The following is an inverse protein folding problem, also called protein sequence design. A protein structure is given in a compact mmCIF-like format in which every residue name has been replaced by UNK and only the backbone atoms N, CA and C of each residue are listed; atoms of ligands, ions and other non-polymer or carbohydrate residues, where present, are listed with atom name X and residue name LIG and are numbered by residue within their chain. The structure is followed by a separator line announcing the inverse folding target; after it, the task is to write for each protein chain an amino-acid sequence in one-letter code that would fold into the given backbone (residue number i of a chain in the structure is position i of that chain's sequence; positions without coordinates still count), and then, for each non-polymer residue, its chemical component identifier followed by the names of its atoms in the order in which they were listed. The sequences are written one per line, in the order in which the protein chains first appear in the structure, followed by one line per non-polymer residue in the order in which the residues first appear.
data_IF_807083807687
#
_entry.id   IF_807083807687
#
_cell.length_a   1.000
_cell.length_b   1.000
_cell.length_c   1.000
_cell.angle_alpha   90.00
_cell.angle_beta   90.00
_cell.angle_gamma   90.00
#
_symmetry.space_group_name_H-M   'P 1'
#
loop_
_entity.id
_entity.type
_entity.pdbx_description
1 polymer ?
#
# COMPACT_ATOMS: atom_id res chain seq x y z
N UNK A 1 -21.03 39.45 -26.02
CA UNK A 1 -21.30 38.88 -25.04
C UNK A 1 -20.24 38.73 -23.92
N UNK A 2 -20.53 39.18 -22.52
CA UNK A 2 -19.38 38.65 -21.39
C UNK A 2 -19.67 37.61 -20.89
N UNK A 3 -18.55 37.38 -20.03
CA UNK A 3 -18.35 36.11 -19.29
C UNK A 3 -18.86 35.68 -18.38
N UNK A 4 -19.94 36.40 -18.11
CA UNK A 4 -21.10 36.34 -17.01
C UNK A 4 -22.12 35.39 -18.09
N UNK A 5 -22.35 36.42 -19.44
CA UNK A 5 -23.41 35.48 -19.92
C UNK A 5 -23.33 34.42 -20.77
N UNK A 6 -21.76 33.93 -20.86
CA UNK A 6 -21.37 32.60 -21.01
C UNK A 6 -21.53 31.63 -19.88
N UNK A 7 -21.72 32.29 -18.78
CA UNK A 7 -21.60 31.49 -17.70
C UNK A 7 -23.20 31.21 -17.45
N UNK A 8 -24.47 32.01 -17.27
CA UNK A 8 -25.15 31.57 -17.24
C UNK A 8 -25.67 30.98 -18.16
N UNK A 9 -25.37 31.04 -19.78
CA UNK A 9 -25.76 30.04 -20.47
C UNK A 9 -25.29 28.34 -19.83
N UNK A 10 -24.06 28.07 -19.92
CA UNK A 10 -23.33 26.96 -18.90
C UNK A 10 -24.35 26.68 -17.57
N UNK A 11 -24.67 27.60 -16.72
CA UNK A 11 -25.52 27.16 -15.49
C UNK A 11 -26.97 26.38 -16.29
N UNK A 12 -27.32 27.27 -17.56
CA UNK A 12 -29.02 26.05 -18.10
C UNK A 12 -28.36 24.93 -18.21
N UNK A 13 -27.78 24.98 -19.31
CA UNK A 13 -27.08 23.21 -19.96
C UNK A 13 -26.73 22.58 -18.69
N UNK A 14 -25.89 23.00 -17.72
CA UNK A 14 -26.16 22.14 -16.87
C UNK A 14 -26.93 21.31 -16.13
N UNK A 15 -27.71 22.33 -15.79
CA UNK A 15 -29.25 21.80 -15.13
C UNK A 15 -29.99 20.85 -15.97
N UNK A 16 -29.95 21.51 -17.68
CA UNK A 16 -30.45 20.03 -18.04
C UNK A 16 -29.83 19.13 -18.15
N UNK A 17 -28.53 19.06 -18.11
CA UNK A 17 -27.92 17.50 -18.55
C UNK A 17 -28.17 17.00 -16.99
N UNK A 18 -28.33 17.38 -15.80
CA UNK A 18 -28.67 17.32 -14.33
C UNK A 18 -29.86 16.21 -14.48
N UNK A 19 -30.64 16.67 -15.03
CA UNK A 19 -32.42 15.69 -15.18
C UNK A 19 -32.32 14.88 -16.35
N UNK A 20 -31.14 15.14 -17.20
CA UNK A 20 -31.23 14.51 -18.38
C UNK A 20 -30.37 12.80 -17.80
N UNK A 21 -29.01 13.31 -16.72
CA UNK A 21 -28.86 12.26 -15.92
C UNK A 21 -29.65 11.42 -15.23
N UNK A 22 -30.41 12.23 -14.48
CA UNK A 22 -31.50 11.51 -13.38
C UNK A 22 -32.10 10.75 -14.47
N UNK A 23 -32.88 10.93 -14.97
CA UNK A 23 -33.82 10.33 -15.76
C UNK A 23 -33.29 9.17 -16.67
N UNK A 24 -31.65 9.33 -16.93
CA UNK A 24 -31.16 8.00 -17.11
C UNK A 24 -30.42 6.94 -16.35
N UNK A 25 -30.27 7.35 -14.61
CA UNK A 25 -30.13 6.67 -14.39
C UNK A 25 -31.50 6.07 -13.19
N UNK A 26 -32.00 6.57 -13.82
CA UNK A 26 -33.83 5.76 -13.49
C UNK A 26 -33.85 4.69 -14.25
N UNK A 27 -33.64 5.25 -15.55
CA UNK A 27 -34.05 3.80 -16.62
C UNK A 27 -32.78 2.85 -16.76
N UNK A 28 -31.48 2.87 -15.47
CA UNK A 28 -30.19 1.96 -15.73
C UNK A 28 -31.30 1.26 -14.63
N UNK A 29 -31.71 1.77 -13.68
CA UNK A 29 -32.06 0.95 -12.47
C UNK A 29 -32.78 -0.10 -12.85
N UNK A 30 -34.39 0.02 -13.93
CA UNK A 30 -34.69 -0.45 -14.00
C UNK A 30 -34.28 -1.57 -14.69
N UNK A 31 -33.03 -1.36 -16.10
CA UNK A 31 -32.48 -2.34 -16.57
C UNK A 31 -31.27 -3.09 -15.78
N UNK A 32 -30.94 -2.91 -14.52
CA UNK A 32 -30.11 -3.09 -12.96
C UNK A 32 -31.30 -4.40 -13.01
N UNK A 33 -32.56 -4.08 -12.79
CA UNK A 33 -33.76 -5.18 -12.22
C UNK A 33 -33.91 -6.32 -13.10
N UNK A 34 -34.30 -5.84 -14.31
CA UNK A 34 -34.13 -7.06 -15.67
C UNK A 34 -33.07 -7.53 -16.17
N UNK A 35 -31.85 -7.32 -15.49
CA UNK A 35 -30.59 -8.36 -15.59
C UNK A 35 -30.68 -9.09 -14.78
N UNK A 36 -31.22 -8.59 -12.68
CA UNK A 36 -31.03 -9.58 -12.55
C UNK A 36 -31.91 -11.01 -12.45
N UNK A 37 -33.14 -10.81 -12.52
CA UNK A 37 -34.28 -11.28 -12.79
C UNK A 37 -33.47 -12.61 -13.69
N UNK A 38 -33.43 -11.74 -14.91
CA UNK A 38 -33.01 -12.74 -16.07
C UNK A 38 -31.33 -13.27 -15.95
N UNK A 39 -30.70 -13.24 -15.16
CA UNK A 39 -29.87 -13.70 -14.98
C UNK A 39 -28.79 -13.44 -16.17
N UNK A 40 -28.65 -12.37 -16.77
CA UNK A 40 -27.83 -11.34 -17.40
C UNK A 40 -26.32 -10.72 -17.05
N UNK A 41 -25.12 -10.75 -17.72
CA UNK A 41 -24.40 -9.88 -16.88
C UNK A 41 -24.34 -8.61 -17.43
N UNK A 42 -24.40 -7.72 -16.04
CA UNK A 42 -24.23 -6.36 -16.16
C UNK A 42 -23.36 -5.59 -17.58
N UNK A 43 -22.23 -6.11 -17.72
CA UNK A 43 -21.78 -5.38 -18.64
C UNK A 43 -21.80 -5.97 -20.31
N UNK A 44 -22.13 -5.30 -21.43
CA UNK A 44 -22.18 -5.62 -22.31
C UNK A 44 -21.37 -4.88 -23.50
N UNK A 45 -20.61 -5.49 -24.18
CA UNK A 45 -19.52 -5.12 -25.02
C UNK A 45 -19.84 -4.64 -26.08
N UNK A 46 -20.63 -5.34 -27.17
CA UNK A 46 -21.42 -4.60 -27.75
C UNK A 46 -22.00 -3.73 -27.75
N UNK A 47 -22.84 -3.18 -26.69
CA UNK A 47 -23.72 -2.18 -26.41
C UNK A 47 -23.01 -0.86 -26.26
N UNK A 48 -21.74 -1.46 -25.40
CA UNK A 48 -20.73 -0.58 -25.45
C UNK A 48 -20.47 0.43 -26.50
N UNK A 49 -19.73 -0.46 -27.36
CA UNK A 49 -19.47 -0.20 -28.55
C UNK A 49 -20.07 0.59 -29.23
N UNK A 50 -21.00 0.09 -29.62
CA UNK A 50 -22.32 1.36 -30.43
C UNK A 50 -22.85 2.03 -29.80
N UNK A 51 -22.96 2.46 -28.34
CA UNK A 51 -23.24 3.67 -27.57
C UNK A 51 -22.06 4.62 -28.08
N UNK A 52 -20.88 4.13 -28.13
CA UNK A 52 -19.59 5.42 -28.55
C UNK A 52 -19.11 5.58 -29.44
N UNK A 53 -19.41 4.59 -30.67
CA UNK A 53 -19.26 4.99 -31.83
C UNK A 53 -20.24 5.89 -32.01
N UNK A 54 -21.96 5.86 -31.94
CA UNK A 54 -22.78 6.61 -31.89
C UNK A 54 -22.24 8.08 -31.18
N UNK A 55 -22.06 7.99 -30.11
CA UNK A 55 -21.40 9.66 -29.56
C UNK A 55 -21.02 9.96 -30.32
N UNK A 56 -19.75 9.63 -30.92
CA UNK A 56 -18.50 9.90 -31.44
C UNK A 56 -18.95 10.48 -33.01
N UNK A 57 -19.70 9.96 -33.56
CA UNK A 57 -20.04 10.47 -34.92
C UNK A 57 -20.96 11.49 -34.78
N UNK A 58 -21.88 11.69 -33.42
CA UNK A 58 -23.08 12.22 -33.31
C UNK A 58 -22.20 13.51 -33.05
N UNK A 59 -20.77 13.94 -32.39
CA UNK A 59 -20.30 15.06 -31.93
C UNK A 59 -19.24 15.67 -32.54
N UNK A 60 -19.34 15.09 -33.59
CA UNK A 60 -18.13 15.87 -35.17
C UNK A 60 -17.22 15.49 -34.71
N UNK A 61 -16.30 16.15 -35.60
CA UNK A 61 -14.68 15.40 -35.70
C UNK A 61 -14.04 16.43 -34.95
N UNK A 62 -13.82 17.99 -34.73
CA UNK A 62 -13.56 18.41 -33.27
C UNK A 62 -13.90 17.57 -31.75
N UNK A 63 -14.89 17.13 -31.80
CA UNK A 63 -15.23 16.94 -30.31
C UNK A 63 -15.55 15.23 -30.15
N UNK A 64 -15.10 14.58 -31.56
CA UNK A 64 -15.45 13.00 -31.14
C UNK A 64 -14.70 12.20 -30.25
N UNK A 65 -13.38 13.14 -30.00
CA UNK A 65 -12.44 12.10 -28.86
C UNK A 65 -13.46 12.54 -27.26
N UNK A 66 -13.71 14.02 -26.83
CA UNK A 66 -14.16 14.14 -25.96
C UNK A 66 -15.99 13.85 -25.83
N UNK A 67 -16.28 13.61 -26.59
CA UNK A 67 -17.60 12.61 -26.63
C UNK A 67 -17.31 11.40 -26.34
N UNK A 68 -16.75 10.32 -26.67
CA UNK A 68 -16.34 9.09 -26.55
C UNK A 68 -15.52 8.67 -25.04
N UNK A 69 -15.37 10.01 -24.52
CA UNK A 69 -14.48 10.08 -22.89
C UNK A 69 -15.97 10.46 -22.08
N UNK A 70 -15.93 11.35 -22.33
CA UNK A 70 -17.51 11.44 -21.24
C UNK A 70 -18.56 10.44 -21.31
N UNK A 71 -18.86 9.54 -22.73
CA UNK A 71 -19.74 8.68 -22.54
C UNK A 71 -19.45 7.35 -22.08
N UNK A 72 -18.07 7.33 -22.58
CA UNK A 72 -17.21 6.16 -21.46
C UNK A 72 -17.33 6.09 -20.10
N UNK A 73 -17.16 7.45 -19.54
CA UNK A 73 -17.75 7.88 -17.98
C UNK A 73 -18.91 7.61 -17.44
N UNK A 74 -19.81 8.01 -18.19
CA UNK A 74 -20.69 7.89 -18.26
C UNK A 74 -22.16 6.38 -18.18
N UNK A 75 -21.16 5.72 -18.83
CA UNK A 75 -21.56 4.22 -19.08
C UNK A 75 -20.76 3.46 -17.53
N UNK A 76 -19.49 3.46 -17.27
CA UNK A 76 -18.88 3.35 -15.78
C UNK A 76 -19.47 3.50 -14.70
N UNK A 77 -20.12 4.74 -14.57
CA UNK A 77 -21.10 5.35 -13.10
C UNK A 77 -22.31 4.97 -13.49
N UNK A 78 -22.73 4.62 -14.84
CA UNK A 78 -24.38 3.49 -14.90
C UNK A 78 -24.00 1.80 -14.46
N UNK A 79 -22.53 1.47 -14.88
CA UNK A 79 -22.38 -0.12 -14.64
C UNK A 79 -22.08 -0.36 -13.09
N UNK A 80 -21.22 0.77 -12.34
CA UNK A 80 -21.39 0.66 -10.96
C UNK A 80 -22.61 0.87 -10.18
N UNK A 81 -23.21 1.58 -10.75
CA UNK A 81 -24.79 1.85 -10.12
C UNK A 81 -25.44 0.96 -10.38
N UNK A 82 -25.51 -0.17 -11.42
CA UNK A 82 -26.43 -1.27 -11.51
C UNK A 82 -25.21 -2.16 -10.47
N UNK A 83 -24.28 -2.62 -10.70
CA UNK A 83 -23.61 -3.78 -10.28
C UNK A 83 -24.19 -3.49 -8.24
N UNK A 84 -24.10 -1.71 -7.79
CA UNK A 84 -24.54 -2.15 -6.06
C UNK A 84 -25.83 -1.95 -5.88
N UNK A 85 -26.73 -2.21 -7.33
CA UNK A 85 -28.53 -2.37 -6.80
C UNK A 85 -28.73 -4.02 -6.99
N UNK A 86 -27.68 -4.97 -7.89
CA UNK A 86 -27.53 -5.88 -7.89
C UNK A 86 -26.83 -6.92 -6.70
N UNK A 87 -25.80 -6.53 -6.50
CA UNK A 87 -24.91 -7.06 -5.14
C UNK A 87 -25.73 -7.88 -4.26
N UNK A 88 -25.57 -9.30 -4.00
CA UNK A 88 -25.94 -9.96 -3.16
C UNK A 88 -25.32 -10.37 -1.93
N UNK A 89 -24.05 -9.30 -1.56
CA UNK A 89 -23.12 -9.90 -0.54
C UNK A 89 -22.18 -10.86 -1.33
N UNK A 90 -20.79 -10.68 -2.07
CA UNK A 90 -19.58 -11.45 -2.27
C UNK A 90 -18.97 -11.97 -1.36
N UNK A 91 -18.11 -12.90 -2.04
CA UNK A 91 -16.87 -13.74 -1.50
C UNK A 91 -16.28 -12.77 -0.18
N UNK A 92 -15.64 -11.92 -0.70
CA UNK A 92 -15.22 -10.44 0.08
C UNK A 92 -15.76 -10.13 0.95
N UNK A 93 -17.17 -9.47 1.21
CA UNK A 93 -18.03 -9.01 1.96
C UNK A 93 -18.66 -10.06 3.05
N UNK A 94 -18.35 -11.44 2.61
CA UNK A 94 -18.30 -12.58 3.52
C UNK A 94 -17.17 -12.71 4.59
N UNK A 95 -16.21 -13.07 3.74
CA UNK A 95 -14.88 -12.87 4.29
C UNK A 95 -14.57 -11.56 5.34
N UNK A 96 -14.92 -10.86 5.36
CA UNK A 96 -14.88 -9.28 5.43
C UNK A 96 -15.93 -9.39 6.92
N UNK A 97 -16.73 -9.58 6.73
CA UNK A 97 -17.94 -9.93 8.13
C UNK A 97 -17.61 -11.47 8.98
N UNK A 98 -16.80 -11.76 8.34
CA UNK A 98 -16.04 -13.28 8.92
C UNK A 98 -15.37 -12.56 10.04
N UNK A 99 -14.05 -11.47 9.51
CA UNK A 99 -13.42 -11.29 9.87
C UNK A 99 -13.52 -10.10 11.06
N UNK A 100 -15.00 -9.55 10.91
CA UNK A 100 -15.30 -8.43 12.21
C UNK A 100 -15.69 -9.45 13.34
N UNK A 101 -16.42 -10.55 12.65
CA UNK A 101 -17.00 -11.09 13.96
C UNK A 101 -16.02 -11.81 14.82
N UNK A 102 -15.28 -12.40 14.34
CA UNK A 102 -14.14 -12.76 14.55
C UNK A 102 -12.49 -12.56 15.42
N UNK A 103 -12.49 -11.02 15.12
CA UNK A 103 -11.60 -10.33 15.73
C UNK A 103 -11.73 -10.10 17.03
N UNK A 104 -11.04 -10.03 17.80
CA UNK A 104 -11.10 -9.46 19.33
C UNK A 104 -10.92 -8.01 19.29
N UNK A 105 -11.71 -7.19 19.88
CA UNK A 105 -12.14 -5.49 19.86
C UNK A 105 -10.89 -5.38 20.52
N UNK A 106 -9.67 -5.74 20.92
CA UNK A 106 -8.32 -5.34 21.34
C UNK A 106 -6.94 -5.62 20.11
N UNK A 107 -6.26 -5.06 19.80
CA UNK A 107 -5.23 -5.68 18.71
C UNK A 107 -4.14 -6.78 20.40
N UNK A 108 -3.46 -7.73 20.12
CA UNK A 108 -2.85 -8.67 21.27
C UNK A 108 -1.75 -7.58 21.42
N UNK A 109 -1.73 -7.69 22.95
CA UNK A 109 -0.27 -7.33 23.61
C UNK A 109 0.73 -8.77 23.42
N UNK A 110 0.72 -9.86 23.25
CA UNK A 110 1.51 -10.77 22.79
C UNK A 110 1.84 -11.56 21.68
N UNK A 111 1.65 -12.22 21.17
CA UNK A 111 2.22 -13.16 20.46
C UNK A 111 3.55 -13.67 19.48
N UNK A 112 3.51 -14.57 18.47
CA UNK A 112 4.88 -14.79 18.31
C UNK A 112 4.99 -14.48 16.62
N UNK A 113 6.03 -13.25 16.58
CA UNK A 113 6.42 -12.25 15.33
C UNK A 113 7.80 -12.64 14.98
N UNK A 114 7.54 -13.01 13.62
CA UNK A 114 8.53 -12.79 12.60
C UNK A 114 8.91 -11.27 12.48
N UNK A 115 10.35 -11.08 12.46
CA UNK A 115 11.38 -10.30 11.81
C UNK A 115 12.19 -9.78 11.42
N UNK A 116 12.28 -9.68 10.05
CA UNK A 116 13.48 -9.31 9.34
C UNK A 116 14.99 -8.75 9.79
N UNK A 117 16.05 -9.25 10.12
CA UNK A 117 17.15 -8.65 10.44
C UNK A 117 17.42 -9.56 11.82
N UNK A 118 17.93 -8.59 12.56
CA UNK A 118 18.57 -9.19 14.44
C UNK A 118 18.42 -7.97 15.04
N UNK A 119 18.44 -8.58 16.30
CA UNK A 119 17.80 -7.92 17.53
C UNK A 119 18.66 -6.21 17.29
N UNK A 120 17.63 -5.36 17.37
CA UNK A 120 17.84 -4.12 17.06
C UNK A 120 17.52 -3.22 15.80
N UNK A 121 16.67 -4.11 14.73
CA UNK A 121 16.39 -3.64 13.66
C UNK A 121 15.31 -2.71 13.72
N UNK A 122 15.48 -2.26 12.65
CA UNK A 122 13.65 -1.02 12.37
C UNK A 122 12.39 -2.08 12.91
N UNK A 123 12.66 -3.11 11.96
CA UNK A 123 11.80 -4.63 12.43
C UNK A 123 11.05 -4.69 13.60
N UNK A 124 11.77 -5.05 14.40
CA UNK A 124 11.76 -5.59 15.52
C UNK A 124 11.07 -3.96 16.19
N UNK A 125 11.65 -2.43 16.41
CA UNK A 125 11.46 -1.11 16.88
C UNK A 125 9.99 -1.37 16.15
N UNK A 126 9.44 -1.85 15.07
CA UNK A 126 8.13 -2.02 14.60
C UNK A 126 7.11 -2.79 15.63
N UNK A 127 7.90 -3.82 15.52
CA UNK A 127 7.37 -5.14 16.41
C UNK A 127 6.46 -4.31 17.85
N UNK A 128 7.68 -3.80 18.62
CA UNK A 128 7.92 -3.52 20.29
C UNK A 128 6.99 -2.45 20.19
N UNK A 129 6.70 -1.27 19.38
CA UNK A 129 5.51 -0.47 19.50
C UNK A 129 3.97 -1.03 19.03
N UNK A 130 3.84 -1.87 18.20
CA UNK A 130 2.45 -2.65 17.79
C UNK A 130 2.41 -3.81 19.31
N UNK A 131 3.20 -4.40 19.96
CA UNK A 131 3.32 -5.53 20.67
C UNK A 131 3.63 -4.80 22.19
N UNK A 132 3.18 -5.33 23.07
CA UNK A 132 3.98 -4.92 24.65
C UNK A 132 4.51 -6.08 24.70
N UNK A 133 4.60 -7.19 24.40
CA UNK A 133 5.40 -8.37 24.85
C UNK A 133 5.29 -9.32 23.73
N UNK A 134 6.13 -8.85 22.88
CA UNK A 134 6.17 -10.36 21.58
C UNK A 134 7.14 -11.16 21.69
N UNK A 135 6.81 -12.34 21.32
CA UNK A 135 7.90 -13.33 21.36
C UNK A 135 8.49 -13.14 19.76
N UNK A 136 10.05 -12.68 19.52
CA UNK A 136 10.27 -12.35 17.90
C UNK A 136 11.32 -13.46 17.30
N UNK A 137 10.93 -13.83 16.72
CA UNK A 137 11.87 -14.53 15.65
C UNK A 137 12.34 -14.08 14.75
N UNK A 138 14.04 -13.72 14.33
CA UNK A 138 14.95 -13.26 13.36
C UNK A 138 14.96 -14.19 12.03
N UNK A 139 14.48 -13.28 11.17
CA UNK A 139 14.67 -13.72 9.72
C UNK A 139 16.08 -13.32 8.87
N UNK A 140 16.92 -13.96 7.85
CA UNK A 140 17.65 -13.45 6.66
C UNK A 140 17.09 -12.25 6.08
N UNK A 141 15.72 -12.76 5.63
CA UNK A 141 15.59 -12.05 4.49
C UNK A 141 13.79 -12.04 5.08
N UNK A 142 13.57 -11.14 4.05
CA UNK A 142 11.57 -10.74 3.48
C UNK A 142 10.88 -11.94 3.24
N UNK A 143 11.37 -12.49 2.82
CA UNK A 143 10.65 -13.97 2.27
C UNK A 143 10.41 -15.10 3.53
N UNK A 144 11.98 -15.08 4.15
CA UNK A 144 12.08 -15.96 5.80
C UNK A 144 10.34 -15.42 6.51
N UNK A 145 10.18 -14.06 6.49
CA UNK A 145 9.03 -13.31 7.44
C UNK A 145 7.70 -13.93 6.51
N UNK A 146 7.59 -13.86 5.61
CA UNK A 146 6.41 -14.45 4.65
C UNK A 146 6.21 -16.16 4.61
N UNK A 147 7.06 -16.51 4.89
CA UNK A 147 7.17 -18.44 5.36
C UNK A 147 6.43 -19.11 6.01
N UNK A 148 7.34 -17.99 7.64
CA UNK A 148 7.14 -18.26 8.68
C UNK A 148 5.82 -18.05 9.19
N UNK A 149 5.17 -17.00 8.57
CA UNK A 149 3.46 -16.47 8.65
C UNK A 149 2.59 -17.37 8.20
N UNK A 150 2.97 -17.75 7.13
CA UNK A 150 2.04 -19.22 5.88
C UNK A 150 1.90 -20.21 6.76
N UNK A 151 3.45 -21.00 6.57
CA UNK A 151 3.56 -21.81 7.59
C UNK A 151 3.11 -22.06 8.94
N UNK A 152 2.65 -20.99 9.79
CA UNK A 152 2.42 -20.78 11.00
C UNK A 152 3.32 -21.27 12.19
N UNK A 153 4.38 -20.45 11.90
CA UNK A 153 5.38 -20.73 12.56
C UNK A 153 5.60 -19.22 13.76
N UNK A 154 5.09 -18.60 12.73
CA UNK A 154 4.80 -17.17 13.86
C UNK A 154 3.10 -16.65 13.53
N UNK A 155 2.74 -16.21 14.71
CA UNK A 155 1.03 -15.61 14.03
C UNK A 155 1.33 -14.45 13.58
N UNK A 156 2.20 -14.11 13.39
CA UNK A 156 2.26 -12.53 12.99
C UNK A 156 3.98 -12.26 12.10
N UNK A 157 3.78 -11.42 11.46
CA UNK A 157 4.91 -10.96 10.51
C UNK A 157 5.52 -9.85 10.38
N UNK A 158 6.53 -8.77 10.43
CA UNK A 158 6.26 -7.34 10.49
C UNK A 158 7.81 -7.35 9.19
N UNK A 159 6.80 -6.14 8.24
CA UNK A 159 7.59 -5.98 7.19
C UNK A 159 7.79 -4.89 6.72
N UNK A 160 9.03 -4.04 6.16
CA UNK A 160 8.99 -2.68 6.15
C UNK A 160 8.45 -2.75 4.45
N UNK A 161 7.35 -1.94 4.11
CA UNK A 161 6.69 -1.09 2.70
C UNK A 161 7.39 -0.19 1.73
N UNK A 162 7.61 0.76 2.66
CA UNK A 162 7.92 1.88 2.05
C UNK A 162 8.43 3.08 2.89
N UNK A 163 9.66 3.70 2.26
CA UNK A 163 10.69 4.47 3.07
C UNK A 163 10.24 6.34 2.45
N UNK A 164 10.29 6.92 2.96
CA UNK A 164 9.99 8.42 2.55
C UNK A 164 10.87 9.13 1.67
N UNK A 165 12.22 8.41 2.23
CA UNK A 165 13.64 9.03 1.09
C UNK A 165 13.96 8.11 -0.10
N UNK A 166 13.64 6.53 0.01
CA UNK A 166 13.80 5.39 -0.71
C UNK A 166 12.69 5.28 -1.73
N UNK A 167 11.37 5.47 -1.23
CA UNK A 167 9.99 4.96 -2.02
C UNK A 167 9.79 3.79 -1.42
N UNK A 168 9.12 2.67 -2.52
CA UNK A 168 8.67 1.56 -2.38
C UNK A 168 9.76 0.29 -2.21
N UNK A 169 9.56 -0.70 -1.00
CA UNK A 169 10.15 -1.68 -0.35
C UNK A 169 9.98 -2.91 -1.89
N UNK A 170 10.55 -2.77 -2.82
CA UNK A 170 9.99 -3.87 -4.07
C UNK A 170 10.07 -5.43 -3.80
N UNK A 171 11.06 -5.41 -3.55
CA UNK A 171 11.24 -7.00 -2.82
C UNK A 171 10.23 -7.73 -1.83
N UNK A 172 9.52 -6.78 -0.42
CA UNK A 172 8.24 -7.04 -0.52
C UNK A 172 6.97 -7.17 -1.20
N UNK A 173 6.86 -6.00 -1.97
CA UNK A 173 5.95 -6.15 -3.14
C UNK A 173 6.01 -7.09 -3.99
N UNK A 174 7.06 -7.95 -4.72
CA UNK A 174 7.25 -8.74 -5.08
C UNK A 174 7.29 -10.26 -4.60
N UNK A 175 7.22 -10.32 -3.57
CA UNK A 175 6.85 -11.46 -2.62
C UNK A 175 5.44 -11.28 -2.23
N UNK A 176 4.42 -10.24 -1.83
CA UNK A 176 2.91 -10.73 -1.61
C UNK A 176 2.49 -11.49 -2.69
N UNK A 177 2.48 -11.58 -3.77
CA UNK A 177 2.17 -12.41 -4.64
C UNK A 177 2.19 -13.95 -4.61
N UNK A 178 3.39 -14.13 -3.61
CA UNK A 178 3.60 -15.54 -4.08
C UNK A 178 3.10 -16.27 -2.16
N UNK A 179 2.25 -15.59 -1.91
CA UNK A 179 2.50 -15.72 -0.29
C UNK A 179 0.18 -15.23 0.02
N UNK A 180 -0.22 -16.05 0.59
CA UNK A 180 -1.37 -15.45 1.19
C UNK A 180 -1.22 -15.38 2.70
N UNK A 181 -1.69 -13.93 2.93
CA UNK A 181 -1.91 -13.18 3.94
C UNK A 181 -3.02 -12.23 4.39
N UNK A 182 -2.87 -11.68 5.50
CA UNK A 182 -3.66 -10.24 5.40
C UNK A 182 -2.73 -9.31 6.22
N UNK A 183 -2.91 -8.08 5.93
CA UNK A 183 -2.34 -6.94 6.29
C UNK A 183 -3.44 -6.44 7.51
N UNK A 184 -3.00 -6.74 9.19
CA UNK A 184 -4.05 -6.71 10.10
C UNK A 184 -3.44 -5.23 10.87
N UNK A 185 -2.87 -4.60 11.08
CA UNK A 185 -2.06 -3.25 11.06
C UNK A 185 -0.93 -2.77 10.32
N UNK A 186 -0.69 -1.24 10.29
CA UNK A 186 0.51 -0.69 10.29
C UNK A 186 0.94 0.37 11.16
N UNK A 187 2.49 0.83 10.76
CA UNK A 187 2.89 1.58 11.70
C UNK A 187 3.88 2.83 11.00
N UNK A 188 3.77 3.53 11.45
CA UNK A 188 5.56 4.32 10.50
C UNK A 188 6.09 5.13 11.85
N UNK A 189 7.46 4.77 11.49
CA UNK A 189 8.55 4.83 12.11
C UNK A 189 9.44 5.21 11.61
N UNK A 190 9.79 6.74 12.54
CA UNK A 190 11.04 7.73 12.29
C UNK A 190 12.31 6.85 11.88
N UNK A 191 13.30 6.93 11.43
CA UNK A 191 14.23 5.94 10.68
C UNK A 191 15.69 7.44 11.19
N UNK A 192 15.76 6.89 12.74
CA UNK A 192 17.27 8.05 12.77
C UNK A 192 18.54 7.28 13.15
N UNK A 193 19.34 7.57 12.41
CA UNK A 193 21.26 7.43 12.21
C UNK A 193 21.96 7.93 13.08
N UNK A 194 22.65 6.97 13.66
CA UNK A 194 23.54 7.66 14.97
C UNK A 194 24.63 7.02 14.78
N UNK A 195 25.78 7.60 14.73
CA UNK A 195 27.28 7.08 14.77
C UNK A 195 27.17 6.27 16.02
N UNK A 196 27.82 5.16 16.27
CA UNK A 196 27.94 4.20 17.47
C UNK A 196 29.55 3.69 17.74
N UNK A 197 29.94 3.64 18.48
CA UNK A 197 31.71 3.53 18.61
C UNK A 197 31.48 2.57 19.83
N UNK A 198 32.67 1.74 20.27
CA UNK A 198 33.00 1.13 21.63
C UNK A 198 33.46 2.63 22.57
N UNK A 199 33.14 2.20 24.05
CA UNK A 199 33.45 2.99 25.12
C UNK A 199 34.98 3.30 24.62
N UNK A 200 34.70 4.33 25.09
CA UNK A 200 36.66 5.28 24.90
C UNK A 200 37.34 5.35 23.67
N UNK A 201 36.40 5.44 22.46
CA UNK A 201 36.51 5.86 21.00
C UNK A 201 35.80 7.09 20.63
N UNK A 202 36.80 8.02 20.21
CA UNK A 202 36.52 9.22 19.35
C UNK A 202 36.61 9.58 17.74
N UNK A 203 36.15 10.06 17.46
CA UNK A 203 35.89 10.34 15.87
C UNK A 203 37.18 10.68 15.11
N UNK A 204 38.24 10.59 15.55
CA UNK A 204 39.51 11.29 15.43
C UNK A 204 40.04 9.93 14.81
N UNK A 205 40.14 8.73 16.00
CA UNK A 205 39.94 7.56 15.60
C UNK A 205 39.66 6.61 14.40
N UNK A 206 38.34 6.91 13.84
CA UNK A 206 37.58 5.88 13.69
C UNK A 206 38.40 5.74 11.95
N UNK A 207 38.40 4.71 11.73
CA UNK A 207 39.03 4.63 10.05
C UNK A 207 38.25 3.77 9.58
N UNK A 208 36.90 3.39 10.04
CA UNK A 208 36.17 2.31 8.79
C UNK A 208 35.03 2.32 9.48
N UNK A 209 33.79 2.57 9.20
CA UNK A 209 32.22 2.88 9.46
C UNK A 209 31.62 1.42 8.64
N UNK A 210 31.13 0.60 9.60
CA UNK A 210 30.09 -0.58 9.17
C UNK A 210 28.45 0.24 9.43
N UNK A 211 27.92 -0.06 8.15
CA UNK A 211 26.45 0.27 7.67
C UNK A 211 25.72 -0.65 6.91
N UNK A 212 24.46 -0.21 6.60
CA UNK A 212 23.46 -0.57 5.31
C UNK A 212 23.83 0.52 4.40
N UNK A 213 23.33 -0.26 3.38
CA UNK A 213 23.94 0.76 1.50
C UNK A 213 23.14 1.90 1.94
N UNK A 214 21.37 1.53 2.22
CA UNK A 214 20.45 2.98 2.10
C UNK A 214 21.16 3.70 3.21
N UNK A 215 21.67 3.54 4.39
CA UNK A 215 21.83 4.44 5.68
C UNK A 215 23.01 5.22 5.03
N UNK A 216 23.88 4.85 4.53
CA UNK A 216 25.19 4.71 4.18
C UNK A 216 24.89 6.20 3.03
N UNK A 217 23.87 6.27 1.78
CA UNK A 217 23.22 7.11 1.26
C UNK A 217 22.56 8.22 1.96
N UNK A 218 21.80 7.65 3.02
CA UNK A 218 21.53 9.08 3.95
C UNK A 218 22.28 10.02 4.82
N UNK A 219 23.36 9.43 5.02
CA UNK A 219 24.75 10.09 5.69
C UNK A 219 26.12 9.89 5.14
N UNK A 220 25.54 10.64 3.40
CA UNK A 220 26.50 10.57 2.57
C UNK A 220 27.66 12.25 2.67
N UNK A 221 26.91 13.14 3.42
CA UNK A 221 27.40 14.27 3.50
C UNK A 221 28.10 14.38 4.63
N UNK A 222 28.24 13.56 6.00
CA UNK A 222 28.84 13.20 6.79
C UNK A 222 29.81 12.53 5.84
N UNK A 223 29.81 11.43 5.56
CA UNK A 223 31.11 10.24 5.04
C UNK A 223 32.04 11.55 4.09
N UNK A 224 31.26 12.19 3.11
CA UNK A 224 31.81 13.16 2.55
C UNK A 224 33.11 14.26 3.08
N UNK A 225 32.40 14.65 4.30
CA UNK A 225 33.88 15.21 4.80
C UNK A 225 34.38 14.48 5.34
N UNK A 226 34.30 13.29 5.88
CA UNK A 226 35.42 12.21 6.36
C UNK A 226 36.08 11.34 5.37
N UNK A 227 37.02 11.90 4.57
CA UNK A 227 37.05 10.88 2.87
C UNK A 227 38.29 9.82 3.28
N UNK A 228 38.45 9.96 4.46
CA UNK A 228 39.94 8.95 4.91
C UNK A 228 39.38 7.25 5.98
N UNK A 229 37.70 7.89 6.06
CA UNK A 229 37.14 6.61 6.95
C UNK A 229 36.80 5.60 5.28
N UNK A 230 37.03 4.32 5.56
CA UNK A 230 36.55 3.23 4.61
C UNK A 230 34.95 2.85 5.17
N UNK A 231 34.31 2.53 4.42
CA UNK A 231 33.08 2.23 4.37
C UNK A 231 32.82 1.00 3.87
N UNK A 232 32.16 -0.05 4.98
CA UNK A 232 32.00 -1.30 4.68
C UNK A 232 30.47 -1.74 4.39
N UNK A 233 29.62 -2.29 3.82
CA UNK A 233 28.26 -2.67 3.81
C UNK A 233 28.20 -3.70 4.21
N UNK A 234 26.89 -3.76 5.43
CA UNK A 234 26.44 -5.39 5.76
C UNK A 234 24.29 -5.05 5.35
N UNK A 235 24.29 -6.59 6.29
CA UNK A 235 23.28 -6.45 5.53
C UNK A 235 21.76 -5.81 5.62
N UNK A 236 22.00 -5.20 7.68
CA UNK A 236 21.23 -4.11 7.93
C UNK A 236 22.15 -3.28 8.94
N UNK A 237 21.68 -2.18 9.35
CA UNK A 237 22.38 -1.28 10.50
C UNK A 237 22.31 -1.94 11.83
N UNK A 238 21.71 -2.56 12.35
CA UNK A 238 21.72 -2.90 13.44
C UNK A 238 22.21 -4.32 13.55
N UNK A 239 22.65 -5.48 12.06
CA UNK A 239 24.00 -5.90 12.31
C UNK A 239 25.07 -5.26 11.78
N UNK A 240 24.99 -4.04 11.34
CA UNK A 240 26.44 -3.41 11.80
C UNK A 240 27.28 -2.65 12.80
N UNK A 241 25.99 -2.66 14.02
CA UNK A 241 26.48 -2.21 15.28
C UNK A 241 26.89 -3.68 16.05
N UNK A 242 26.11 -4.80 15.80
CA UNK A 242 26.13 -5.95 16.56
C UNK A 242 28.05 -6.58 15.63
N UNK A 243 27.94 -6.12 14.71
CA UNK A 243 29.42 -6.32 13.84
C UNK A 243 30.62 -5.78 14.61
N UNK A 244 30.30 -4.67 14.97
CA UNK A 244 31.21 -3.50 15.68
C UNK A 244 31.85 -3.73 16.64
N UNK A 245 30.51 -4.22 18.06
CA UNK A 245 30.75 -4.68 19.36
C UNK A 245 31.91 -6.21 19.30
N UNK A 246 31.23 -6.87 18.24
CA UNK A 246 31.80 -8.59 18.14
C UNK A 246 33.40 -8.15 17.57
N UNK A 247 33.69 -7.41 17.17
CA UNK A 247 35.26 -6.82 16.46
C UNK A 247 36.25 -6.51 17.35
N UNK A 248 35.65 -5.51 18.72
CA UNK A 248 36.38 -4.99 19.65
C UNK A 248 37.04 -3.65 19.25
N UNK A 249 36.94 -3.12 18.41
CA UNK A 249 37.72 -2.57 17.27
C UNK A 249 37.28 -1.23 18.08
N UNK A 250 38.69 -0.33 18.53
CA UNK A 250 38.47 0.85 18.71
C UNK A 250 38.64 2.05 17.45
N UNK A 251 39.09 1.49 16.45
CA UNK A 251 39.10 2.09 15.03
C UNK A 251 38.10 2.13 14.20
N UNK A 252 37.05 1.25 14.31
CA UNK A 252 35.87 1.13 13.88
C UNK A 252 34.83 2.13 14.57
N UNK A 253 33.61 2.56 13.81
CA UNK A 253 32.40 2.74 13.89
C UNK A 253 30.92 2.21 13.27
N UNK A 254 29.79 2.34 14.04
CA UNK A 254 28.56 1.88 12.94
C UNK A 254 27.70 3.14 12.64
N UNK A 255 26.96 3.22 11.33
CA UNK A 255 26.05 3.73 11.68
C UNK A 255 24.61 2.83 11.38
N UNK A 256 23.79 3.36 12.69
CA UNK A 256 22.88 2.32 13.13
C UNK A 256 21.80 3.54 14.17
N UNK A 257 20.70 2.80 14.50
CA UNK A 257 19.35 3.15 15.26
C UNK A 257 20.20 3.47 16.36
N UNK A 258 19.82 4.70 17.03
CA UNK A 258 20.37 5.29 18.88
C UNK A 258 20.12 3.61 20.06
N UNK A 259 18.63 3.44 19.47
CA UNK A 259 18.47 1.73 20.38
C UNK A 259 19.57 0.42 20.23
N UNK A 260 20.35 0.61 19.39
CA UNK A 260 21.73 -0.18 19.30
C UNK A 260 22.90 0.04 19.94
N UNK A 261 22.92 1.26 20.53
CA UNK A 261 23.69 1.82 21.47
C UNK A 261 23.68 0.59 23.02
N UNK A 262 22.83 1.04 23.58
CA UNK A 262 22.28 0.15 24.44
C UNK A 262 22.20 -1.22 24.65
N UNK A 263 21.75 -1.60 23.42
CA UNK A 263 21.71 -3.48 23.07
C UNK A 263 22.88 -4.18 22.89
N UNK A 264 23.87 -2.91 22.17
CA UNK A 264 25.22 -3.77 22.03
C UNK A 264 26.21 -3.20 22.74
N UNK A 265 26.08 -2.87 24.28
CA UNK A 265 27.14 -1.93 24.89
C UNK A 265 28.29 -0.97 24.13
N UNK A 266 27.31 0.21 22.97
CA UNK A 266 28.19 0.71 22.13
C UNK A 266 28.01 2.43 23.02
N UNK A 267 28.56 3.33 22.30
CA UNK A 267 28.85 4.93 22.95
C UNK A 267 27.96 5.56 21.84
N UNK A 268 27.06 6.29 21.63
CA UNK A 268 26.52 7.11 20.70
C UNK A 268 27.59 8.20 20.91
N UNK A 269 28.62 9.00 19.68
CA UNK A 269 28.48 10.15 19.18
C UNK A 269 27.84 11.34 19.41
N UNK A 270 28.50 12.19 20.37
CA UNK A 270 27.24 13.68 19.59
C UNK A 270 27.83 14.07 18.14
N UNK A 271 27.85 13.57 17.13
CA UNK A 271 27.47 14.36 16.09
C UNK A 271 26.41 14.05 15.22
N UNK A 272 25.81 14.83 14.53
CA UNK A 272 24.97 14.49 13.35
C UNK A 272 25.42 14.21 12.43
N UNK A 273 24.78 12.45 11.77
CA UNK A 273 25.73 12.36 10.46
C UNK A 273 24.51 11.98 9.35
N UNK A 274 23.49 11.93 9.74
CA UNK A 274 22.23 12.31 8.80
C UNK A 274 21.68 13.34 8.07
N UNK A 275 21.64 13.05 6.10
CA UNK A 275 21.55 14.67 5.97
C UNK A 275 20.34 14.80 6.01
N UNK A 276 19.11 14.48 6.17
CA UNK A 276 18.34 15.12 6.42
C UNK A 276 17.71 14.41 7.95
N UNK A 277 15.99 14.98 8.38
CA UNK A 277 15.63 14.46 9.85
C UNK A 277 14.54 14.04 9.37
N UNK A 278 13.88 13.71 8.20
CA UNK A 278 12.32 13.57 7.62
C UNK A 278 12.18 12.59 7.17
N UNK A 279 13.18 10.89 7.02
CA UNK A 279 13.13 9.82 7.07
C UNK A 279 12.32 8.66 8.07
N UNK A 280 11.18 8.44 7.47
CA UNK A 280 10.14 7.56 7.72
C UNK A 280 10.46 6.47 7.15
N UNK A 281 10.23 5.40 7.84
CA UNK A 281 9.47 3.80 7.27
C UNK A 281 8.38 3.26 7.56
N UNK A 282 7.57 3.06 6.84
CA UNK A 282 6.04 2.33 6.87
C UNK A 282 6.32 0.84 6.93
N UNK A 283 5.71 0.39 8.22
CA UNK A 283 5.88 -1.19 8.54
C UNK A 283 4.42 -1.68 8.22
N UNK A 284 4.39 -3.24 7.97
CA UNK A 284 2.91 -3.61 7.88
C UNK A 284 3.19 -4.99 8.31
N UNK A 285 2.06 -5.15 9.64
CA UNK A 285 1.62 -6.09 10.31
C UNK A 285 0.79 -7.22 9.59
N UNK A 286 1.88 -8.37 8.90
CA UNK A 286 0.77 -9.34 8.56
C UNK A 286 0.43 -10.57 9.55
N UNK A 287 -0.85 -11.51 9.22
CA UNK A 287 -1.41 -12.59 9.83
C UNK A 287 -1.64 -13.17 8.57
N UNK A 288 -1.75 -14.23 8.70
CA UNK A 288 -2.23 -15.79 7.91
C UNK A 288 -4.02 -15.92 8.12
N UNK A 289 -4.50 -15.19 9.34
CA UNK A 289 -5.56 -14.75 9.34
C UNK A 289 -6.38 -13.68 8.93
N UNK A 290 -7.24 -13.47 8.65
CA UNK A 290 -7.85 -12.08 8.34
C UNK A 290 -8.94 -11.68 9.24
N UNK A 291 -8.39 -10.79 10.08
CA UNK A 291 -8.61 -10.05 10.84
C UNK A 291 -8.83 -8.56 10.48
N UNK A 292 -9.55 -7.62 11.60
CA UNK A 292 -10.11 -6.34 11.38
C UNK A 292 -10.33 -5.66 12.78
N UNK A 293 -9.40 -5.22 13.07
CA UNK A 293 -9.26 -4.49 14.61
C UNK A 293 -10.53 -3.39 14.01
N UNK A 294 -11.03 -2.84 15.26
CA UNK A 294 -11.87 -1.66 15.44
C UNK A 294 -10.83 -0.46 15.05
N UNK A 295 -11.43 0.49 14.62
CA UNK A 295 -10.39 1.98 14.15
C UNK A 295 -10.23 1.70 12.99
N UNK A 296 -10.16 0.40 12.07
CA UNK A 296 -9.73 0.33 10.60
C UNK A 296 -10.37 1.05 9.52
N UNK A 297 -9.37 1.98 9.13
CA UNK A 297 -9.76 3.10 7.94
C UNK A 297 -9.31 3.36 6.84
N UNK A 298 -8.37 2.13 6.96
CA UNK A 298 -7.53 1.88 5.58
C UNK A 298 -7.72 0.28 5.05
N UNK A 299 -7.58 0.22 3.73
CA UNK A 299 -7.47 -1.35 2.86
C UNK A 299 -6.76 -1.25 1.92
N UNK A 300 -6.02 -2.52 1.92
CA UNK A 300 -4.98 -2.47 0.60
C UNK A 300 -5.35 -3.58 -0.07
N UNK A 301 -5.35 -3.52 -1.47
CA UNK A 301 -5.87 -4.59 -2.52
C UNK A 301 -4.63 -4.37 -3.17
N UNK A 302 -4.45 -5.89 -4.29
CA UNK A 302 -3.83 -5.98 -4.90
C UNK A 302 -4.51 -6.88 -5.86
N UNK A 303 -4.22 -5.86 -7.43
CA UNK A 303 -5.13 -6.83 -8.48
C UNK A 303 -4.31 -6.70 -9.82
N UNK A 304 -4.58 -7.18 -10.83
CA UNK A 304 -4.64 -6.76 -11.65
C UNK A 304 -5.51 -6.30 -13.07
N UNK A 305 -4.96 -5.98 -14.01
CA UNK A 305 -6.12 -5.04 -15.02
C UNK A 305 -5.97 -5.32 -16.63
N UNK A 306 -6.95 -5.50 -16.85
CA UNK A 306 -6.60 -5.96 -18.66
C UNK A 306 -5.71 -4.81 -19.26
N UNK A 307 -4.61 -5.14 -20.21
CA UNK A 307 -3.92 -4.28 -20.96
C UNK A 307 -4.57 -3.39 -21.86
N UNK A 308 -5.56 -2.54 -21.59
CA UNK A 308 -5.94 -1.79 -22.47
C UNK A 308 -5.88 -0.37 -22.06
N UNK A 309 -6.27 0.43 -22.84
CA UNK A 309 -6.39 1.77 -22.39
C UNK A 309 -7.32 1.87 -21.91
N UNK A 310 -7.39 2.97 -20.58
CA UNK A 310 -8.81 3.37 -19.79
C UNK A 310 -8.72 2.41 -18.77
N UNK A 311 -8.23 0.77 -18.32
CA UNK A 311 -8.17 -0.05 -17.58
C UNK A 311 -8.25 0.81 -15.98
N UNK A 312 -7.08 1.54 -15.93
CA UNK A 312 -6.79 2.00 -14.88
C UNK A 312 -7.58 2.74 -14.85
N UNK A 313 -7.76 4.01 -15.52
CA UNK A 313 -9.17 5.02 -15.17
C UNK A 313 -9.78 4.39 -14.61
N UNK A 314 -10.85 3.51 -15.51
CA UNK A 314 -11.86 3.10 -15.05
C UNK A 314 -12.47 2.40 -13.90
N UNK A 315 -10.81 1.98 -13.05
CA UNK A 315 -10.91 1.34 -11.90
C UNK A 315 -11.12 3.05 -10.53
N UNK A 316 -9.82 3.83 -11.15
CA UNK A 316 -9.94 5.07 -10.40
C UNK A 316 -10.92 5.55 -10.41
N UNK A 317 -11.46 5.65 -11.08
CA UNK A 317 -13.13 6.51 -11.55
C UNK A 317 -14.09 5.69 -10.30
N UNK A 318 -14.06 4.64 -10.15
CA UNK A 318 -14.74 3.81 -9.09
C UNK A 318 -14.64 4.36 -8.06
N UNK A 319 -13.14 4.03 -7.35
CA UNK A 319 -13.01 5.20 -6.00
C UNK A 319 -13.43 6.67 -6.07
N UNK A 320 -13.08 7.25 -6.83
CA UNK A 320 -13.32 8.54 -7.18
C UNK A 320 -15.02 8.84 -6.76
N UNK A 321 -15.76 8.17 -7.59
CA UNK A 321 -17.06 8.12 -7.75
C UNK A 321 -17.69 7.53 -6.00
N UNK A 322 -17.04 7.44 -5.27
CA UNK A 322 -17.17 6.80 -3.55
C UNK A 322 -17.05 8.09 -2.60
N UNK A 323 -15.94 8.65 -3.46
CA UNK A 323 -14.99 10.08 -2.71
C UNK A 323 -13.86 9.16 -1.75
N UNK A 324 -13.42 8.23 -2.28
CA UNK A 324 -12.39 7.55 -1.58
C UNK A 324 -10.74 7.65 -1.97
N UNK A 325 -10.08 8.37 -0.68
CA UNK A 325 -8.54 9.13 -1.06
C UNK A 325 -8.06 7.61 -1.37
N UNK A 326 -6.91 7.52 -2.40
CA UNK A 326 -6.27 7.04 -3.11
C UNK A 326 -4.82 7.09 -2.15
N UNK A 327 -3.84 6.35 -1.24
CA UNK A 327 -3.05 7.06 -0.42
C UNK A 327 -1.53 6.17 -1.07
N UNK A 328 -1.55 5.03 -1.90
CA UNK A 328 -0.66 4.50 -2.41
C UNK A 328 -1.13 3.88 -3.79
N UNK A 329 -0.67 3.71 -5.05
CA UNK A 329 -0.67 3.27 -6.00
C UNK A 329 0.26 2.78 -6.01
N UNK A 330 1.27 1.33 -6.56
CA UNK A 330 2.13 0.99 -6.93
C UNK A 330 2.28 -0.03 -8.17
N UNK A 331 2.75 -0.08 -9.53
CA UNK A 331 2.72 -1.37 -10.08
C UNK A 331 4.22 -1.69 -10.42
N UNK A 332 3.53 -3.50 -10.37
CA UNK A 332 5.16 -4.76 -10.89
C UNK A 332 4.63 -5.39 -11.93
N UNK A 333 5.67 -5.47 -12.71
CA UNK A 333 5.45 -6.58 -13.44
C UNK A 333 5.23 -7.64 -13.32
N UNK A 334 4.39 -8.50 -14.08
CA UNK A 334 4.09 -10.29 -13.52
C UNK A 334 5.19 -10.26 -14.29
N UNK A 335 6.24 -11.58 -13.56
CA UNK A 335 7.12 -12.37 -14.43
C UNK A 335 6.37 -13.44 -15.02
N UNK A 336 7.14 -13.85 -16.66
CA UNK A 336 6.27 -14.59 -17.33
C UNK A 336 4.75 -14.87 -18.22
N UNK A 337 4.27 -13.13 -18.11
CA UNK A 337 3.27 -12.52 -18.72
C UNK A 337 3.70 -11.63 -19.74
N UNK A 338 3.07 -11.10 -20.78
CA UNK A 338 3.69 -10.30 -21.40
C UNK A 338 2.67 -8.50 -21.60
N UNK A 339 3.44 -7.73 -20.64
CA UNK A 339 3.26 -6.72 -20.39
C UNK A 339 2.18 -6.79 -19.43
N UNK A 340 1.91 -7.86 -18.42
CA UNK A 340 0.41 -7.70 -17.79
C UNK A 340 1.59 -6.92 -16.33
N UNK A 341 0.88 -5.98 -15.90
CA UNK A 341 0.96 -5.75 -14.30
C UNK A 341 0.26 -6.04 -13.04
N UNK A 342 0.75 -6.08 -12.05
CA UNK A 342 0.12 -5.94 -10.89
C UNK A 342 0.16 -4.62 -10.39
N UNK A 343 -1.21 -4.54 -9.85
CA UNK A 343 -1.42 -3.30 -9.38
C UNK A 343 -1.80 -3.25 -7.54
N UNK A 344 -0.97 -2.63 -6.97
CA UNK A 344 -1.14 -2.58 -5.15
C UNK A 344 -1.82 -1.23 -5.05
N UNK A 345 -3.06 -1.05 -4.14
CA UNK A 345 -3.81 0.08 -3.81
C UNK A 345 -3.45 0.09 -2.38
N UNK A 346 -3.91 1.36 -1.72
CA UNK A 346 -4.02 1.80 -0.60
C UNK A 346 -5.05 2.67 -0.44
N UNK A 347 -6.50 2.16 -0.11
CA UNK A 347 -7.48 3.84 0.08
C UNK A 347 -7.45 3.86 1.40
N UNK A 348 -8.19 4.72 1.68
CA UNK A 348 -8.97 5.57 3.03
C UNK A 348 -9.99 5.27 2.82
N UNK A 349 -10.92 3.95 3.59
CA UNK A 349 -12.04 4.07 3.65
C UNK A 349 -12.34 2.86 4.47
N UNK A 350 -13.49 2.98 4.72
CA UNK A 350 -14.30 1.84 5.89
C UNK A 350 -15.11 0.91 5.77
N UNK A 351 -15.00 -0.72 5.79
CA UNK A 351 -15.50 -1.91 5.32
C UNK A 351 -16.94 -1.89 5.91
N UNK A 352 -16.91 -0.66 6.99
CA UNK A 352 -18.45 -0.87 7.35
C UNK A 352 -19.49 0.19 6.66
N UNK A 353 -18.85 0.42 5.21
CA UNK A 353 -19.63 1.26 4.44
C UNK A 353 -19.78 0.13 3.51
N UNK A 354 -21.49 0.41 3.15
CA UNK A 354 -22.18 -1.13 2.48
C UNK A 354 -21.50 -0.79 0.57
N UNK A 355 -21.43 0.62 0.60
CA UNK A 355 -20.59 1.07 -0.83
C UNK A 355 -19.36 0.57 -0.85
N UNK A 356 -18.60 0.53 0.14
CA UNK A 356 -17.00 0.02 -0.31
C UNK A 356 -17.30 -1.58 -0.31
N UNK A 357 -18.11 -2.10 0.79
CA UNK A 357 -18.21 -3.73 0.28
C UNK A 357 -18.74 -4.29 -0.92
N UNK A 358 -19.69 -3.23 -1.62
CA UNK A 358 -20.44 -3.64 -2.70
C UNK A 358 -19.04 -3.80 -3.96
N UNK A 359 -18.40 -2.63 -3.79
CA UNK A 359 -17.14 -2.05 -4.63
C UNK A 359 -16.60 -3.21 -4.29
N UNK A 360 -16.00 -3.38 -3.12
CA UNK A 360 -14.88 -4.60 -3.00
C UNK A 360 -15.50 -6.26 -3.79
N UNK A 361 -16.95 -6.40 -3.48
CA UNK A 361 -17.52 -7.68 -4.58
C UNK A 361 -17.17 -7.46 -5.95
N UNK A 362 -17.61 -5.86 -6.38
CA UNK A 362 -17.30 -6.20 -7.66
C UNK A 362 -16.23 -6.41 -8.36
N UNK A 363 -15.00 -5.87 -7.91
CA UNK A 363 -13.90 -6.07 -7.98
C UNK A 363 -13.50 -7.43 -8.05
N UNK A 364 -14.05 -8.00 -7.34
CA UNK A 364 -13.61 -9.23 -7.18
C UNK A 364 -14.47 -10.76 -8.22
N UNK A 365 -15.22 -10.21 -8.67
CA UNK A 365 -16.22 -10.59 -9.69
C UNK A 365 -15.18 -11.12 -11.30
N UNK A 366 -14.41 -9.62 -10.83
CA UNK A 366 -13.76 -9.73 -12.30
C UNK A 366 -12.93 -10.42 -12.90
N UNK A 367 -12.63 -11.18 -14.19
CA UNK A 367 -11.66 -12.39 -14.21
C UNK A 367 -10.43 -12.24 -14.25
N UNK A 368 -9.53 -10.61 -14.02
CA UNK A 368 -8.69 -10.43 -13.27
C UNK A 368 -8.47 -10.75 -12.25
N UNK A 369 -6.96 -11.14 -11.39
CA UNK A 369 -6.57 -11.41 -10.16
C UNK A 369 -7.07 -10.47 -9.52
N UNK A 370 -7.47 -10.89 -8.22
CA UNK A 370 -8.21 -9.89 -7.04
C UNK A 370 -7.49 -10.17 -5.60
N UNK A 371 -6.64 -9.48 -5.07
CA UNK A 371 -6.44 -9.45 -3.70
C UNK A 371 -6.98 -9.02 -2.21
N UNK A 372 -8.05 -9.06 -2.03
CA UNK A 372 -8.30 -8.82 -0.64
C UNK A 372 -6.83 -8.88 0.66
N UNK A 373 -5.98 -7.30 0.49
CA UNK A 373 -5.12 -7.49 1.43
C UNK A 373 -4.76 -7.30 2.90
N UNK A 374 -6.32 -6.87 3.18
CA UNK A 374 -6.87 -6.48 4.65
C UNK A 374 -7.33 -5.17 4.87
N UNK A 375 -8.01 -4.80 6.17
CA UNK A 375 -8.47 -3.84 6.06
C UNK A 375 -8.13 -3.44 7.13
N UNK A 376 -7.31 -2.19 7.86
CA UNK A 376 -6.09 -2.01 8.93
C UNK A 376 -6.26 -0.83 9.43
N UNK A 377 -5.98 0.13 10.92
CA UNK A 377 -5.43 1.15 11.21
C UNK A 377 -4.09 0.95 11.11
N UNK A 378 -3.36 2.34 10.96
CA UNK A 378 -2.35 2.93 10.75
C UNK A 378 -1.78 3.71 12.27
N UNK A 379 -0.82 3.38 13.07
CA UNK A 379 -0.61 3.75 14.32
C UNK A 379 1.24 4.04 14.60
#
# INVERSE_FOLDING_TARGET
MELSDYRKELDSIDAQMLELFKQRMNTVRGVAEYKKENKLPVLQHGREREILAAAAAGAGEELEDYARTFFATLMDVSRSYQERLTAKGGVISETITNALKNTPPIFPKHGTVACQGVEGAYSQLACDKLFTAPSISYFKNFEGVFAAVEQGLCEYGILPIENSTYGTVNEVYDLMKNYRFHIVRSIKLKVDHSLLVLPGTELKDVKEIFSHEQAIGQCSEFLKAHPGIKVTVCDNTAAAAKMLHESGRHDAASISSAGCANLYGLKKLDTRVQNTDGNFTRFICISKKAMIFPGADRISLMLSLPHRPGSLYSLISKFSVLGLNLTKLESRPIAGSDFEFMFYFDIEASVYSPAVLALLDELSDSPELFVFLGSYSEV
#
